data_IF_759054203688
#
_entry.id   IF_759054203688
#
_cell.length_a   1.000
_cell.length_b   1.000
_cell.length_c   1.000
_cell.angle_alpha   90.00
_cell.angle_beta   90.00
_cell.angle_gamma   90.00
#
_symmetry.space_group_name_H-M   'P 1'
#
loop_
_entity.id
_entity.type
_entity.pdbx_description
1 polymer ?
#
# COMPACT_ATOMS: atom_id res chain seq x y z
N UNK A 1 4.11 27.96 -34.97
CA UNK A 1 3.55 27.03 -34.86
C UNK A 1 3.55 25.43 -34.26
N UNK A 2 4.41 25.07 -35.07
CA UNK A 2 4.70 24.07 -34.06
C UNK A 2 5.56 23.67 -33.34
N UNK A 3 5.66 24.84 -32.55
CA UNK A 3 6.81 24.73 -31.49
C UNK A 3 5.61 25.15 -30.33
N UNK A 4 4.32 25.73 -30.67
CA UNK A 4 3.92 25.73 -29.40
C UNK A 4 2.91 24.09 -29.19
N UNK A 5 2.81 23.15 -30.24
CA UNK A 5 2.61 21.66 -30.04
C UNK A 5 3.18 20.98 -28.98
N UNK A 6 4.23 20.80 -29.21
CA UNK A 6 5.01 20.15 -27.79
C UNK A 6 5.52 20.74 -26.74
N UNK A 7 4.98 22.02 -26.80
CA UNK A 7 4.69 22.47 -24.93
C UNK A 7 3.30 21.71 -24.78
N UNK A 8 2.29 21.96 -25.28
CA UNK A 8 1.15 21.73 -25.19
C UNK A 8 0.73 20.71 -24.85
N UNK A 9 1.80 19.65 -25.40
CA UNK A 9 1.33 18.36 -25.43
C UNK A 9 1.99 17.93 -24.11
N UNK A 10 3.55 18.37 -23.46
CA UNK A 10 3.83 18.44 -22.81
C UNK A 10 2.91 18.90 -20.89
N UNK A 11 2.40 19.42 -21.55
CA UNK A 11 1.37 20.25 -20.24
C UNK A 11 0.15 19.13 -20.46
N UNK A 12 -0.62 18.70 -21.08
CA UNK A 12 -1.69 17.70 -21.10
C UNK A 12 -1.14 16.40 -20.46
N UNK A 13 0.37 16.04 -20.69
CA UNK A 13 1.13 14.96 -20.14
C UNK A 13 1.92 15.19 -19.29
N UNK A 14 1.91 15.37 -18.23
CA UNK A 14 2.82 16.25 -17.46
C UNK A 14 3.90 14.25 -16.60
N UNK A 15 3.27 13.65 -16.93
CA UNK A 15 4.08 12.43 -17.11
C UNK A 15 5.33 12.04 -17.47
N UNK A 16 5.03 12.90 -18.94
CA UNK A 16 6.37 12.89 -19.92
C UNK A 16 7.55 13.49 -19.30
N UNK A 17 7.35 14.57 -18.76
CA UNK A 17 8.15 15.48 -18.20
C UNK A 17 8.62 14.85 -16.35
N UNK A 18 7.49 14.20 -15.87
CA UNK A 18 7.73 13.86 -14.42
C UNK A 18 7.92 12.43 -14.37
N UNK A 19 8.53 11.69 -13.04
CA UNK A 19 8.54 10.64 -13.10
C UNK A 19 7.28 9.87 -12.77
N UNK A 20 6.78 8.26 -12.48
CA UNK A 20 5.72 8.13 -12.13
C UNK A 20 4.94 8.23 -11.32
N UNK A 21 3.80 7.98 -11.46
CA UNK A 21 2.45 8.64 -10.56
C UNK A 21 1.59 7.45 -10.31
N UNK A 22 2.06 7.04 -8.35
CA UNK A 22 1.30 5.98 -7.94
C UNK A 22 0.23 6.04 -7.27
N UNK A 23 -0.75 5.68 -7.54
CA UNK A 23 -1.98 5.54 -6.56
C UNK A 23 -2.93 4.15 -6.43
N UNK A 24 -2.26 4.34 -5.01
CA UNK A 24 -3.00 2.94 -3.95
C UNK A 24 -4.76 2.98 -4.06
N UNK A 25 -4.98 1.56 -3.71
CA UNK A 25 -6.13 1.32 -3.87
C UNK A 25 -7.00 1.73 -2.67
N UNK A 26 -6.23 1.78 -1.54
CA UNK A 26 -6.60 1.94 -0.18
C UNK A 26 -5.27 2.38 0.72
N UNK A 27 -5.29 3.85 1.11
CA UNK A 27 -4.64 3.93 2.54
C UNK A 27 -4.45 2.85 3.65
N UNK A 28 -5.79 2.26 3.73
CA UNK A 28 -5.97 1.55 4.72
C UNK A 28 -6.70 0.13 4.53
N UNK A 29 -6.10 -0.68 4.57
CA UNK A 29 -6.66 -2.21 4.61
C UNK A 29 -6.60 -2.76 5.93
N UNK A 30 -7.95 -3.33 5.93
CA UNK A 30 -8.28 -3.96 7.60
C UNK A 30 -7.92 -5.50 7.69
N UNK A 31 -7.63 -6.16 8.23
CA UNK A 31 -7.55 -7.67 8.21
C UNK A 31 -7.32 -8.35 9.19
N UNK A 32 -7.03 -9.66 9.41
CA UNK A 32 -6.88 -10.41 10.87
C UNK A 32 -6.10 -11.73 10.69
N UNK A 33 -5.55 -12.58 11.47
CA UNK A 33 -4.81 -13.33 11.92
C UNK A 33 -5.55 -14.79 11.24
N UNK A 34 -4.22 -14.71 10.45
CA UNK A 34 -5.13 -16.35 9.40
C UNK A 34 -5.65 -16.30 8.17
N UNK A 35 -6.25 -14.66 8.20
CA UNK A 35 -7.09 -14.02 7.27
C UNK A 35 -6.45 -13.62 5.50
N UNK A 36 -6.76 -13.25 5.34
CA UNK A 36 -5.34 -12.79 3.45
C UNK A 36 -6.04 -11.56 3.74
N UNK A 37 -5.35 -10.50 2.69
CA UNK A 37 -5.23 -9.32 2.03
C UNK A 37 -4.45 -9.03 0.73
N UNK A 38 -4.95 -8.28 0.47
CA UNK A 38 -4.44 -7.87 -1.30
C UNK A 38 -4.21 -6.04 -0.83
N UNK A 39 -3.34 -5.57 -1.28
CA UNK A 39 -2.90 -4.11 -1.50
C UNK A 39 -2.54 -4.03 -3.15
N UNK A 40 -3.45 -3.17 -4.19
CA UNK A 40 -2.66 -2.60 -5.25
C UNK A 40 -2.07 -1.40 -5.16
N UNK A 41 -1.26 -1.20 -6.16
CA UNK A 41 -1.25 0.31 -6.40
C UNK A 41 -1.09 0.32 -8.36
N UNK A 42 -2.02 1.15 -8.48
CA UNK A 42 -1.74 1.73 -10.11
C UNK A 42 -0.87 2.69 -10.77
N UNK A 43 0.21 2.09 -11.15
CA UNK A 43 1.40 3.04 -11.65
C UNK A 43 1.01 4.00 -12.98
N UNK A 44 1.25 5.01 -13.09
CA UNK A 44 0.59 5.80 -14.82
C UNK A 44 2.56 6.50 -14.72
N UNK A 45 2.72 6.02 -15.79
CA UNK A 45 4.74 6.19 -16.21
C UNK A 45 4.47 5.75 -17.77
N UNK A 46 5.74 6.97 -18.42
CA UNK A 46 6.29 6.85 -19.41
C UNK A 46 7.73 7.80 -19.58
N UNK A 47 8.65 6.65 -19.64
CA UNK A 47 8.84 5.22 -19.93
C UNK A 47 8.17 4.14 -19.19
N UNK A 48 8.06 2.72 -19.18
CA UNK A 48 7.04 2.17 -18.06
C UNK A 48 8.17 1.53 -17.00
N UNK A 49 7.24 2.00 -15.59
CA UNK A 49 8.21 2.07 -14.58
C UNK A 49 8.35 0.36 -14.27
N UNK A 50 9.25 0.16 -13.12
CA UNK A 50 9.12 -0.85 -12.38
C UNK A 50 8.73 -0.32 -10.76
N UNK A 51 7.90 -1.80 -10.10
CA UNK A 51 7.70 -1.18 -9.02
C UNK A 51 8.39 -2.39 -8.15
N UNK A 52 8.09 -2.03 -6.89
CA UNK A 52 9.11 -2.85 -5.50
C UNK A 52 8.13 -2.34 -4.84
N UNK A 53 7.65 -3.82 -4.11
CA UNK A 53 7.08 -3.47 -2.86
C UNK A 53 8.25 -3.58 -1.64
N UNK A 54 7.60 -2.98 -0.51
CA UNK A 54 8.33 -2.78 0.43
C UNK A 54 7.93 -2.93 2.22
N UNK A 55 8.56 -3.47 2.90
CA UNK A 55 7.40 -3.37 4.28
C UNK A 55 8.96 -2.67 4.94
N UNK A 56 8.44 -1.98 5.81
CA UNK A 56 9.63 -1.36 6.89
C UNK A 56 11.27 -1.17 6.13
N UNK A 57 10.92 -1.00 5.00
CA UNK A 57 12.19 -0.38 4.36
C UNK A 57 13.34 -1.86 3.56
N UNK A 58 12.27 -3.28 4.15
CA UNK A 58 12.64 -4.09 2.93
C UNK A 58 12.15 -4.47 2.51
N UNK A 59 12.11 -5.15 1.35
CA UNK A 59 11.85 -5.69 -0.14
C UNK A 59 11.17 -6.54 0.44
N UNK A 60 9.67 -6.66 -0.16
CA UNK A 60 8.68 -7.74 0.07
C UNK A 60 9.19 -9.02 -1.36
N UNK A 61 9.56 -10.40 -1.09
CA UNK A 61 9.85 -11.29 -1.76
C UNK A 61 8.80 -11.94 -1.90
N UNK A 62 8.33 -12.83 -2.66
CA UNK A 62 7.53 -13.63 -3.48
C UNK A 62 7.80 -15.21 -2.05
N UNK A 63 7.37 -15.67 -1.53
CA UNK A 63 7.42 -16.99 -0.89
C UNK A 63 5.42 -17.21 -1.08
N UNK A 64 5.74 -18.98 -0.16
CA UNK A 64 4.42 -19.49 -0.12
C UNK A 64 3.27 -18.51 0.05
N UNK A 65 3.34 -17.53 1.03
CA UNK A 65 2.61 -16.62 1.68
C UNK A 65 2.38 -15.53 0.99
N UNK A 66 3.20 -15.12 0.02
CA UNK A 66 3.28 -13.46 -0.18
C UNK A 66 3.55 -14.04 -1.83
N UNK A 67 2.52 -13.31 -2.66
CA UNK A 67 2.75 -13.76 -4.09
C UNK A 67 2.35 -11.70 -4.59
N UNK A 68 3.26 -11.25 -6.01
CA UNK A 68 3.54 -10.12 -6.29
C UNK A 68 2.33 -10.70 -7.56
N UNK A 69 2.15 -9.52 -8.29
CA UNK A 69 1.08 -9.67 -9.85
C UNK A 69 1.26 -8.50 -10.41
N UNK A 70 1.51 -8.57 -11.14
CA UNK A 70 0.63 -6.95 -12.62
C UNK A 70 -0.14 -7.74 -13.15
N UNK A 71 -1.35 -6.84 -13.45
CA UNK A 71 -2.00 -6.70 -14.21
C UNK A 71 -2.59 -5.15 -14.90
N UNK A 72 -2.09 -5.00 -16.00
CA UNK A 72 -2.09 -3.75 -16.99
C UNK A 72 -1.34 -2.96 -16.32
N UNK A 73 -1.70 -1.82 -15.61
CA UNK A 73 -1.01 -1.01 -14.70
C UNK A 73 -0.77 -1.01 -13.62
N UNK A 74 -1.38 -2.20 -12.65
CA UNK A 74 -1.41 -2.37 -11.39
C UNK A 74 -1.14 -3.60 -11.13
N UNK A 75 -0.32 -2.97 -9.79
CA UNK A 75 0.66 -4.17 -9.21
C UNK A 75 -0.38 -4.25 -7.65
N UNK A 76 -0.12 -5.84 -7.68
CA UNK A 76 -0.82 -6.19 -6.43
C UNK A 76 0.15 -7.52 -5.71
N UNK A 77 -0.40 -6.70 -4.34
CA UNK A 77 0.42 -7.76 -3.30
C UNK A 77 -0.78 -8.63 -2.79
N UNK A 78 0.07 -10.18 -2.85
CA UNK A 78 -1.57 -11.04 -1.55
C UNK A 78 -0.63 -11.56 -0.93
N UNK A 79 -1.01 -11.25 0.02
CA UNK A 79 -0.77 -12.07 1.81
C UNK A 79 -2.02 -12.60 2.27
N UNK A 80 -1.35 -13.88 2.23
CA UNK A 80 -2.18 -15.19 2.84
C UNK A 80 -1.53 -15.50 4.03
N UNK A 81 -2.78 -16.32 5.44
CA UNK A 81 -2.35 -16.51 6.28
C UNK A 81 -1.61 -15.62 7.08
N UNK A 82 -2.03 -14.29 7.35
CA UNK A 82 -1.65 -13.16 7.84
C UNK A 82 -1.24 -13.54 9.57
N UNK A 83 -0.04 -13.32 9.83
CA UNK A 83 0.74 -13.17 11.26
C UNK A 83 0.93 -12.12 11.72
N UNK A 84 1.03 -11.78 13.35
CA UNK A 84 1.34 -10.36 13.49
C UNK A 84 2.19 -9.50 12.84
N UNK A 85 3.23 -10.56 12.18
CA UNK A 85 4.55 -9.12 11.95
C UNK A 85 3.96 -8.98 10.56
N UNK A 86 2.83 -9.17 9.67
CA UNK A 86 2.50 -8.84 8.88
C UNK A 86 1.79 -7.11 8.35
N UNK A 87 1.39 -7.08 10.06
CA UNK A 87 0.46 -5.34 10.01
C UNK A 87 2.01 -4.44 9.80
N UNK A 88 1.39 -3.51 9.45
CA UNK A 88 2.20 -2.82 9.65
C UNK A 88 2.13 -1.58 8.14
N UNK A 89 3.60 -1.19 7.76
CA UNK A 89 3.12 0.32 6.72
C UNK A 89 3.58 -0.80 5.73
N UNK A 90 3.24 -0.97 4.48
CA UNK A 90 3.86 -1.43 3.15
C UNK A 90 3.69 -0.04 2.24
N UNK A 91 5.24 -0.07 1.44
CA UNK A 91 5.03 0.86 0.35
C UNK A 91 5.40 -0.13 -1.02
N UNK A 92 4.77 0.94 -1.71
CA UNK A 92 4.63 0.62 -3.25
C UNK A 92 5.53 1.90 -3.88
N UNK A 93 6.91 1.31 -4.66
CA UNK A 93 8.34 2.29 -4.85
C UNK A 93 7.59 2.01 -6.33
N UNK A 94 7.71 3.29 -7.48
CA UNK A 94 7.48 3.14 -8.52
C UNK A 94 8.70 3.57 -9.19
N UNK A 95 9.54 3.58 -10.48
CA UNK A 95 10.62 3.73 -10.89
C UNK A 95 11.11 3.82 -12.10
N UNK A 96 11.40 4.89 -12.93
CA UNK A 96 12.03 5.24 -14.34
C UNK A 96 12.60 5.80 -14.71
N UNK A 97 13.38 6.22 -15.61
CA UNK A 97 14.85 7.05 -15.98
C UNK A 97 14.26 8.34 -15.01
N UNK A 98 13.17 8.57 -15.10
CA UNK A 98 12.72 10.55 -15.12
C UNK A 98 12.52 10.52 -13.68
N UNK A 99 12.10 9.79 -12.82
CA UNK A 99 11.95 9.72 -11.55
C UNK A 99 11.78 8.12 -10.48
N UNK A 100 11.32 8.82 -9.30
CA UNK A 100 10.69 7.89 -8.48
C UNK A 100 9.63 8.06 -7.29
N UNK A 101 8.50 7.68 -7.33
CA UNK A 101 7.59 7.99 -6.31
C UNK A 101 7.44 6.77 -5.45
N UNK A 102 6.48 6.43 -4.68
CA UNK A 102 6.50 5.67 -3.68
C UNK A 102 4.77 6.22 -2.49
N UNK A 103 4.15 5.30 -2.75
CA UNK A 103 2.84 5.81 -1.72
C UNK A 103 3.01 4.44 -0.14
N UNK A 104 2.45 5.03 0.39
CA UNK A 104 2.11 4.12 1.80
C UNK A 104 0.69 3.33 1.33
N UNK A 105 0.55 2.15 2.42
CA UNK A 105 -0.68 1.36 2.38
C UNK A 105 -0.25 0.50 3.80
N UNK A 106 -1.30 1.27 5.13
CA UNK A 106 -1.28 0.66 6.35
C UNK A 106 -1.86 -0.20 6.32
N UNK A 107 -1.49 -1.73 6.97
CA UNK A 107 -2.30 -2.66 6.92
C UNK A 107 -2.71 -2.61 8.66
N UNK A 108 -3.67 -2.75 9.39
CA UNK A 108 -4.45 -2.77 10.70
C UNK A 108 -5.14 -4.30 11.09
N UNK A 109 -5.19 -4.46 11.99
CA UNK A 109 -6.12 -5.74 12.33
C UNK A 109 -7.71 -5.11 12.70
N UNK A 110 -8.35 -6.35 12.15
CA UNK A 110 -9.64 -5.70 12.04
C UNK A 110 -10.26 -4.74 13.32
N UNK A 111 -11.13 -4.11 13.12
CA UNK A 111 -11.69 -2.85 13.73
C UNK A 111 -12.14 -3.84 15.09
N UNK A 112 -13.16 -4.74 14.96
CA UNK A 112 -14.16 -5.63 15.65
C UNK A 112 -13.15 -6.28 16.77
N UNK A 113 -12.07 -6.78 16.45
CA UNK A 113 -10.80 -7.31 17.27
C UNK A 113 -10.18 -6.38 17.98
N UNK A 114 -9.68 -5.17 17.44
CA UNK A 114 -9.74 -4.02 18.45
C UNK A 114 -10.87 -3.68 19.66
N UNK A 115 -11.32 -3.13 18.78
CA UNK A 115 -12.64 -3.16 20.04
C UNK A 115 -12.54 -4.04 20.86
N UNK A 116 -12.81 -5.09 20.61
CA UNK A 116 -13.05 -6.08 22.10
C UNK A 116 -12.01 -6.17 22.85
N UNK A 117 -10.70 -5.96 22.53
CA UNK A 117 -9.36 -5.84 23.40
C UNK A 117 -9.67 -4.48 24.41
N UNK A 118 -9.79 -3.53 23.45
CA UNK A 118 -10.25 -2.08 24.36
C UNK A 118 -11.10 -2.35 25.58
N UNK A 119 -12.25 -3.14 24.96
CA UNK A 119 -13.41 -3.29 26.00
C UNK A 119 -12.90 -4.05 27.17
N UNK A 120 -12.20 -5.02 26.69
CA UNK A 120 -11.60 -6.09 27.85
C UNK A 120 -11.11 -5.43 28.68
N UNK A 121 -10.17 -4.45 28.41
CA UNK A 121 -8.63 -3.31 29.19
C UNK A 121 -9.83 -2.82 30.21
N UNK A 122 -10.60 -1.84 29.28
CA UNK A 122 -11.44 -0.75 29.92
C UNK A 122 -12.71 -1.13 31.08
N UNK A 123 -12.40 -2.20 30.64
CA UNK A 123 -13.53 -2.87 31.86
C UNK A 123 -12.92 -3.41 33.29
N UNK A 124 -11.97 -3.78 32.89
CA UNK A 124 -11.04 -4.12 34.40
C UNK A 124 -10.66 -3.02 34.79
N UNK A 125 -10.39 -1.97 34.15
CA UNK A 125 -10.09 -0.80 34.98
C UNK A 125 -10.61 -0.23 35.30
N UNK A 126 -11.94 -0.67 35.34
CA UNK A 126 -12.28 -0.04 35.44
C UNK A 126 -12.63 -0.17 35.96
N UNK A 127 -11.92 -0.56 36.00
CA UNK A 127 -12.52 -0.80 36.89
C UNK A 127 -13.06 -0.83 36.60
N UNK A 128 -12.85 -0.35 37.01
CA UNK A 128 -13.20 -0.70 37.34
C UNK A 128 -13.93 -0.27 37.87
N UNK A 129 -13.35 -0.59 38.21
CA UNK A 129 -13.50 -0.81 38.71
C UNK A 129 -13.69 -0.93 39.72
N UNK A 130 -14.14 -0.70 40.03
CA UNK A 130 -14.22 -1.02 40.55
C UNK A 130 -14.23 -0.89 41.58
N UNK A 131 -14.29 -0.80 42.13
CA UNK A 131 -14.79 -1.54 43.00
C UNK A 131 -15.02 -1.43 43.61
N UNK A 132 -14.75 -1.82 44.01
CA UNK A 132 -15.61 -1.98 43.88
C UNK A 132 -15.70 -1.09 44.59
#
# INVERSE_FOLDING_TARGET
MYVLTPLSLLTEYPHLTDGPEVKPSNLTVYTGLGQQFILSCTVSAWPRASLVWSKQHRQVRDSPRLTTRLRGDTHYLFVYNVTDADFGEYTCQARNRLGVTQQSILVVGERHNIARVVRSQVCVQVPLLPPP
#
